data_IF_529737802837
#
_entry.id   IF_529737802837
#
_cell.length_a   1.000
_cell.length_b   1.000
_cell.length_c   1.000
_cell.angle_alpha   90.00
_cell.angle_beta   90.00
_cell.angle_gamma   90.00
#
_symmetry.space_group_name_H-M   'P 1'
#
loop_
_entity.id
_entity.type
_entity.pdbx_description
1 polymer ?
#
# COMPACT_ATOMS: atom_id res chain seq x y z
N UNK A 1 2.03 18.03 -1.09
CA UNK A 1 1.67 17.02 -0.45
C UNK A 1 3.04 16.35 -0.05
N UNK A 2 2.83 16.09 1.69
CA UNK A 2 3.65 15.29 2.05
C UNK A 2 4.65 14.37 1.44
N UNK A 3 5.70 14.27 1.51
CA UNK A 3 6.94 13.32 0.95
C UNK A 3 6.74 11.38 1.23
N UNK A 4 5.88 11.67 2.42
CA UNK A 4 5.37 10.17 2.84
C UNK A 4 4.22 9.78 1.97
N UNK A 5 3.20 10.96 1.34
CA UNK A 5 2.39 10.58 0.59
C UNK A 5 2.50 9.73 -1.08
N UNK A 6 3.50 10.43 -1.22
CA UNK A 6 4.50 10.30 -2.52
C UNK A 6 5.16 9.14 -2.54
N UNK A 7 5.52 8.77 -1.00
CA UNK A 7 6.39 6.90 -1.09
C UNK A 7 5.01 6.52 -1.15
N UNK A 8 4.11 6.44 -0.71
CA UNK A 8 2.65 5.51 -0.68
C UNK A 8 1.82 5.34 -1.57
N UNK A 9 1.90 6.59 -2.32
CA UNK A 9 1.13 6.51 -3.53
C UNK A 9 2.13 5.78 -5.05
N UNK A 10 3.39 6.38 -5.18
CA UNK A 10 4.47 4.97 -6.02
C UNK A 10 4.16 3.79 -5.85
N UNK A 11 4.25 2.90 -3.93
CA UNK A 11 4.51 1.95 -4.02
C UNK A 11 2.80 1.28 -4.63
N UNK A 12 1.57 1.90 -4.44
CA UNK A 12 0.47 1.39 -5.09
C UNK A 12 0.58 1.38 -6.23
N UNK A 13 0.62 2.13 -6.87
CA UNK A 13 1.16 2.22 -8.77
C UNK A 13 1.60 0.86 -9.02
N UNK A 14 2.89 0.62 -8.28
CA UNK A 14 3.22 -0.89 -8.17
C UNK A 14 2.38 -1.98 -7.95
N UNK A 15 1.78 -1.69 -6.95
CA UNK A 15 0.88 -2.77 -6.14
C UNK A 15 0.09 -3.15 -8.21
N UNK A 16 -0.73 -1.81 -8.49
CA UNK A 16 -1.52 -2.00 -9.59
C UNK A 16 -0.95 -2.88 -10.72
N UNK A 17 0.32 -2.37 -11.01
CA UNK A 17 0.81 -2.60 -12.17
C UNK A 17 1.13 -4.53 -11.95
N UNK A 18 1.68 -4.79 -10.32
CA UNK A 18 1.75 -6.38 -10.75
C UNK A 18 0.53 -6.79 -10.56
N UNK A 19 -0.40 -6.38 -10.12
CA UNK A 19 -1.72 -6.87 -10.27
C UNK A 19 -2.08 -7.36 -11.65
N UNK A 20 -2.23 -5.75 -12.24
CA UNK A 20 -2.28 -6.39 -13.34
C UNK A 20 -1.81 -6.98 -14.63
N UNK A 21 -0.36 -7.22 -14.37
CA UNK A 21 0.16 -8.64 -14.82
C UNK A 21 -0.22 -9.51 -14.38
N UNK A 22 -0.38 -9.92 -12.82
CA UNK A 22 -0.69 -11.35 -12.55
C UNK A 22 -2.59 -11.58 -13.06
N UNK A 23 -2.82 -10.24 -13.52
CA UNK A 23 -4.19 -10.64 -13.79
C UNK A 23 -4.21 -11.14 -15.55
N UNK A 24 -3.66 -10.53 -16.36
CA UNK A 24 -3.16 -10.76 -17.77
C UNK A 24 -2.76 -12.15 -17.98
N UNK A 25 -1.75 -12.77 -16.64
CA UNK A 25 -1.37 -14.11 -16.68
C UNK A 25 -2.11 -14.67 -16.32
N UNK A 26 -3.66 -15.06 -15.79
CA UNK A 26 -4.63 -15.65 -14.79
C UNK A 26 -3.94 -15.85 -14.00
N UNK A 27 -3.18 -15.61 -13.04
CA UNK A 27 -2.75 -15.93 -11.96
C UNK A 27 -3.24 -15.37 -10.91
N UNK A 28 -4.15 -15.78 -9.89
CA UNK A 28 -4.57 -15.10 -8.95
C UNK A 28 -3.85 -14.20 -7.98
N UNK A 29 -4.50 -13.02 -7.41
CA UNK A 29 -3.64 -11.87 -6.74
C UNK A 29 -3.03 -12.55 -5.52
N UNK A 30 -3.98 -13.43 -5.00
CA UNK A 30 -3.45 -14.42 -4.20
C UNK A 30 -2.38 -15.27 -3.85
N UNK A 31 -2.38 -15.66 -5.26
CA UNK A 31 -1.17 -16.83 -5.68
C UNK A 31 0.29 -16.23 -6.08
N UNK A 32 0.05 -14.99 -5.97
CA UNK A 32 1.12 -14.40 -6.72
C UNK A 32 1.95 -13.52 -5.52
N UNK A 33 3.30 -13.99 -5.00
CA UNK A 33 4.76 -14.01 -4.79
C UNK A 33 4.56 -12.49 -4.30
N UNK A 34 4.92 -12.21 -5.83
CA UNK A 34 5.14 -10.21 -5.74
C UNK A 34 4.25 -9.94 -5.78
N UNK A 35 3.19 -9.61 -5.60
CA UNK A 35 1.31 -9.30 -5.36
C UNK A 35 1.54 -8.98 -3.76
N UNK A 36 1.42 -10.18 -3.30
CA UNK A 36 1.45 -10.38 -1.64
C UNK A 36 2.72 -9.73 -1.16
N UNK A 37 4.21 -9.86 -1.26
CA UNK A 37 4.83 -9.16 -1.08
C UNK A 37 4.87 -7.33 -1.07
N UNK A 38 4.50 -7.33 -2.02
CA UNK A 38 4.29 -5.70 -2.26
C UNK A 38 3.00 -5.19 -1.18
N UNK A 39 2.24 -6.02 -1.64
CA UNK A 39 0.71 -5.78 -0.15
C UNK A 39 1.36 -5.57 0.62
N UNK A 40 1.67 -6.15 1.23
CA UNK A 40 1.75 -6.36 2.89
C UNK A 40 2.69 -4.87 3.48
N UNK A 41 3.92 -4.83 2.22
CA UNK A 41 4.42 -3.26 2.33
C UNK A 41 3.57 -1.81 2.55
N UNK A 42 2.70 -2.15 1.41
CA UNK A 42 1.44 -1.00 1.33
C UNK A 42 0.80 -1.02 2.49
N UNK A 43 0.36 -1.98 3.56
CA UNK A 43 -0.47 -2.02 4.04
C UNK A 43 0.13 -1.72 5.06
N UNK A 44 1.28 -1.87 5.38
CA UNK A 44 2.39 -1.42 6.85
C UNK A 44 2.40 0.10 6.63
N UNK A 45 2.35 0.42 5.36
CA UNK A 45 2.81 2.31 5.35
C UNK A 45 1.32 2.75 5.29
N UNK A 46 0.66 2.11 4.99
CA UNK A 46 -1.00 2.41 5.50
C UNK A 46 -1.14 2.93 7.38
N UNK A 47 -1.14 1.78 7.73
CA UNK A 47 -0.50 1.63 8.92
C UNK A 47 -0.66 2.21 9.87
N UNK A 48 0.78 2.47 9.31
CA UNK A 48 1.58 3.99 9.90
C UNK A 48 1.14 4.96 10.04
N UNK A 49 0.60 5.44 8.49
CA UNK A 49 -0.15 6.84 8.57
C UNK A 49 -1.61 6.99 9.28
N UNK A 50 -2.33 6.01 9.57
CA UNK A 50 -3.21 6.07 10.14
C UNK A 50 -3.08 5.74 11.36
N UNK A 51 -1.76 5.32 12.04
CA UNK A 51 -1.57 5.62 13.52
C UNK A 51 -1.20 7.15 13.54
N UNK A 52 -0.15 7.74 12.56
CA UNK A 52 0.62 9.01 12.86
C UNK A 52 -0.89 9.91 12.89
N UNK A 53 -1.97 9.78 12.41
CA UNK A 53 -3.21 10.37 11.60
C UNK A 53 -4.02 10.75 13.01
N UNK A 54 -4.24 9.13 13.89
CA UNK A 54 -5.06 9.24 15.08
C UNK A 54 -4.46 9.92 16.29
N UNK A 55 -3.00 9.68 16.31
CA UNK A 55 -2.25 10.94 17.38
C UNK A 55 -2.55 12.17 16.85
N UNK A 56 -2.52 12.33 15.74
CA UNK A 56 -2.83 14.17 15.83
C UNK A 56 -4.26 14.37 15.97
N UNK A 57 -5.25 12.97 16.17
CA UNK A 57 -6.39 13.58 16.14
C UNK A 57 -7.07 13.62 18.00
N UNK A 58 -5.41 12.44 18.76
CA UNK A 58 -5.83 12.55 20.30
C UNK A 58 -5.34 14.11 20.72
N UNK A 59 -4.72 15.19 19.84
CA UNK A 59 -4.16 16.34 21.06
C UNK A 59 -5.66 17.54 20.73
N UNK A 60 -6.41 16.96 19.88
CA UNK A 60 -7.47 17.88 20.50
C UNK A 60 -8.70 17.85 21.10
N UNK A 61 -8.51 17.28 21.93
CA UNK A 61 -9.66 17.02 23.47
C UNK A 61 -9.16 17.56 24.42
#
# INVERSE_FOLDING_TARGET
>A
MSRFLKILEKERQKLNQLGLESLKQSIPLADNPKVQKQSRIVDELVAQYQQRKAKRRHTVR
#
